data_IF_622407644823
#
_entry.id   IF_622407644823
#
_cell.length_a   1.000
_cell.length_b   1.000
_cell.length_c   1.000
_cell.angle_alpha   90.00
_cell.angle_beta   90.00
_cell.angle_gamma   90.00
#
_symmetry.space_group_name_H-M   'P 1'
#
loop_
_entity.id
_entity.type
_entity.pdbx_description
1 polymer ?
#
# COMPACT_ATOMS: atom_id res chain seq x y z
N UNK A 1 8.05 -32.10 22.84
CA UNK A 1 6.64 -31.45 22.88
C UNK A 1 6.49 -29.82 24.06
N UNK A 2 6.79 -28.57 23.28
CA UNK A 2 7.88 -28.06 24.37
C UNK A 2 6.14 -27.48 24.62
N UNK A 3 5.82 -27.37 26.21
CA UNK A 3 4.77 -26.44 26.81
C UNK A 3 4.88 -25.07 26.86
N UNK A 4 4.24 -24.52 25.84
CA UNK A 4 3.94 -23.12 25.96
C UNK A 4 3.08 -22.37 27.11
N UNK A 5 3.86 -21.58 28.16
CA UNK A 5 3.64 -21.19 29.07
C UNK A 5 1.87 -20.00 28.83
N UNK A 6 1.16 -20.76 29.41
CA UNK A 6 0.22 -19.31 29.66
C UNK A 6 0.68 -18.21 29.98
N UNK A 7 0.37 -16.96 29.19
CA UNK A 7 0.30 -15.44 29.76
C UNK A 7 -0.32 -15.34 31.27
N UNK A 8 0.79 -14.44 31.72
CA UNK A 8 -0.52 -14.09 33.28
C UNK A 8 -1.14 -12.84 32.95
N UNK A 9 -2.67 -13.59 32.77
CA UNK A 9 -3.77 -12.62 32.94
C UNK A 9 -4.26 -11.68 33.66
N UNK A 10 -4.27 -10.42 33.68
CA UNK A 10 -4.78 -9.39 34.67
C UNK A 10 -6.32 -9.68 35.19
N UNK A 11 -6.57 -11.01 34.52
CA UNK A 11 -8.31 -11.08 34.79
C UNK A 11 -8.21 -11.90 36.08
N UNK A 12 -9.10 -11.60 37.49
CA UNK A 12 -9.88 -12.15 38.65
C UNK A 12 -8.50 -11.67 39.99
N UNK A 13 -8.85 -10.55 40.31
CA UNK A 13 -8.82 -10.15 41.35
C UNK A 13 -10.71 -10.76 42.27
N UNK A 14 -10.82 -11.48 42.30
CA UNK A 14 -12.42 -11.93 42.75
C UNK A 14 -12.08 -11.55 44.36
N UNK A 15 -13.35 -10.52 44.16
CA UNK A 15 -13.97 -9.86 45.57
C UNK A 15 -14.98 -8.63 44.91
N UNK A 16 -16.24 -8.62 45.93
CA UNK A 16 -16.51 -7.53 45.82
C UNK A 16 -15.51 -6.34 46.37
N UNK A 17 -15.39 -5.50 45.88
CA UNK A 17 -15.06 -4.27 46.40
C UNK A 17 -15.70 -3.68 47.64
N UNK A 18 -15.08 -3.56 48.56
CA UNK A 18 -15.50 -3.18 50.14
C UNK A 18 -17.09 -1.86 49.61
N UNK A 19 -17.88 -1.81 50.28
CA UNK A 19 -19.18 -0.78 50.77
C UNK A 19 -18.29 0.06 51.09
N UNK A 20 -17.87 1.33 50.01
CA UNK A 20 -17.68 2.90 50.38
C UNK A 20 -19.01 3.37 51.05
N UNK A 21 -18.85 4.39 51.77
CA UNK A 21 -19.66 4.86 52.29
C UNK A 21 -19.96 6.65 51.39
N UNK A 22 -19.41 6.66 49.95
CA UNK A 22 -19.54 8.35 49.28
C UNK A 22 -20.61 7.79 48.43
N UNK A 23 -21.30 8.92 48.41
CA UNK A 23 -22.67 9.13 47.53
C UNK A 23 -22.41 8.48 45.96
N UNK A 24 -23.15 7.80 45.42
CA UNK A 24 -23.02 7.34 44.09
C UNK A 24 -24.04 7.93 43.23
N UNK A 25 -24.04 8.79 42.51
CA UNK A 25 -25.16 9.30 42.04
C UNK A 25 -25.37 7.96 40.70
N UNK A 26 -27.04 7.21 40.49
CA UNK A 26 -27.04 6.83 39.39
C UNK A 26 -28.21 7.34 38.58
N UNK A 27 -27.54 7.31 36.70
CA UNK A 27 -28.14 8.10 36.06
C UNK A 27 -29.83 6.72 35.93
N UNK A 28 -30.46 7.80 34.89
CA UNK A 28 -31.87 7.24 35.04
C UNK A 28 -32.15 5.75 34.34
N UNK A 29 -30.60 4.96 33.71
CA UNK A 29 -30.82 3.83 33.51
C UNK A 29 -30.41 3.01 34.27
N UNK A 30 -29.91 3.63 35.41
CA UNK A 30 -29.28 2.53 36.72
C UNK A 30 -27.83 2.59 36.63
N UNK A 31 -27.23 3.02 35.51
CA UNK A 31 -25.76 3.07 35.69
C UNK A 31 -25.35 3.66 36.89
N UNK A 32 -24.53 3.30 37.49
CA UNK A 32 -23.35 3.85 38.79
C UNK A 32 -22.33 4.51 38.27
N UNK A 33 -21.95 6.22 38.32
CA UNK A 33 -21.08 6.73 37.98
C UNK A 33 -20.20 6.75 38.98
N UNK A 34 -19.30 6.29 39.28
CA UNK A 34 -17.99 6.57 40.41
C UNK A 34 -17.60 8.13 40.19
N UNK A 35 -17.84 8.57 41.50
CA UNK A 35 -16.79 9.78 41.14
C UNK A 35 -15.43 9.43 41.59
N UNK A 36 -14.59 9.25 40.54
CA UNK A 36 -13.10 9.42 40.68
C UNK A 36 -12.47 9.43 39.55
N UNK A 37 -11.01 9.35 39.43
CA UNK A 37 -10.22 9.15 38.41
C UNK A 37 -10.46 7.92 37.66
N UNK A 38 -11.16 7.63 36.76
CA UNK A 38 -11.50 6.28 36.03
C UNK A 38 -10.15 6.03 35.35
N UNK A 39 -9.16 4.77 35.44
CA UNK A 39 -8.08 4.14 34.92
C UNK A 39 -8.50 4.02 33.58
N UNK A 40 -7.74 4.88 32.26
CA UNK A 40 -8.74 4.42 30.68
C UNK A 40 -8.00 3.06 30.44
N UNK A 41 -7.50 2.77 31.15
CA UNK A 41 -7.07 0.95 30.62
C UNK A 41 -7.93 0.08 31.66
N UNK A 42 -8.74 0.21 32.58
CA UNK A 42 -9.62 -0.31 33.03
C UNK A 42 -10.54 -1.35 31.78
N UNK A 43 -10.53 -1.99 31.04
CA UNK A 43 -11.16 -2.80 30.29
C UNK A 43 -10.76 -2.88 28.88
N UNK A 44 -9.38 -2.98 28.64
CA UNK A 44 -8.60 -2.65 27.70
C UNK A 44 -8.22 -4.35 27.60
N UNK A 45 -8.80 -5.38 27.08
CA UNK A 45 -8.11 -6.47 27.02
C UNK A 45 -6.76 -6.90 25.98
N UNK A 46 -5.87 -7.50 26.28
CA UNK A 46 -4.48 -7.68 25.62
C UNK A 46 -4.77 -8.83 24.46
N UNK A 47 -5.77 -9.34 24.98
CA UNK A 47 -6.03 -10.56 23.30
C UNK A 47 -6.59 -9.55 22.49
N UNK A 48 -7.50 -8.72 22.72
CA UNK A 48 -8.29 -8.01 22.04
C UNK A 48 -7.36 -7.36 21.10
N UNK A 49 -6.76 -6.19 21.73
CA UNK A 49 -5.36 -5.32 21.13
C UNK A 49 -4.85 -6.47 20.12
N UNK A 50 -3.96 -7.52 20.35
CA UNK A 50 -3.41 -8.24 19.31
C UNK A 50 -4.28 -8.71 18.49
N UNK A 51 -5.37 -9.14 18.41
CA UNK A 51 -6.97 -9.35 17.24
C UNK A 51 -6.78 -8.25 16.53
N UNK A 52 -6.65 -7.07 17.06
CA UNK A 52 -7.08 -5.94 16.06
C UNK A 52 -6.01 -5.64 15.57
N UNK A 53 -4.45 -5.34 15.77
CA UNK A 53 -3.64 -5.76 15.26
C UNK A 53 -3.07 -6.37 13.78
N UNK A 54 -3.34 -7.63 14.28
CA UNK A 54 -3.78 -8.95 13.20
C UNK A 54 -4.33 -8.89 11.89
N UNK A 55 -5.66 -8.28 12.47
CA UNK A 55 -6.90 -7.66 11.69
C UNK A 55 -6.56 -6.88 10.35
N UNK A 56 -5.71 -5.95 11.17
CA UNK A 56 -5.45 -4.18 10.50
C UNK A 56 -4.29 -5.08 9.94
N UNK A 57 -3.20 -6.22 9.91
CA UNK A 57 -2.13 -6.49 9.11
C UNK A 57 -2.91 -7.59 7.82
N UNK A 58 -3.89 -7.81 8.06
CA UNK A 58 -4.98 -8.68 7.09
C UNK A 58 -5.42 -8.47 6.14
N UNK A 59 -6.02 -7.07 6.95
CA UNK A 59 -6.79 -5.85 5.39
C UNK A 59 -5.48 -5.48 4.70
N UNK A 60 -4.58 -4.91 5.37
CA UNK A 60 -3.48 -4.38 4.48
C UNK A 60 -2.95 -5.11 3.32
N UNK A 61 -2.36 -6.26 3.97
CA UNK A 61 -2.11 -7.42 3.51
C UNK A 61 -3.30 -7.97 1.81
N UNK A 62 -4.70 -8.16 2.36
CA UNK A 62 -5.57 -8.65 1.47
C UNK A 62 -5.91 -6.68 0.28
N UNK A 63 -5.67 -6.16 0.98
CA UNK A 63 -5.28 -3.99 0.19
C UNK A 63 -4.48 -5.03 -1.32
N UNK A 64 -3.75 -5.23 -0.49
CA UNK A 64 -2.46 -5.06 -1.36
C UNK A 64 -2.41 -6.42 -2.74
N UNK A 65 -3.12 -7.45 -2.07
CA UNK A 65 -3.58 -8.72 -3.15
C UNK A 65 -4.40 -8.06 -4.11
N UNK A 66 -5.55 -7.24 -3.37
CA UNK A 66 -6.10 -6.41 -4.27
C UNK A 66 -6.52 -5.66 -5.64
N UNK A 67 -5.31 -5.33 -5.35
CA UNK A 67 -4.22 -4.59 -6.54
C UNK A 67 -3.68 -5.75 -7.49
N UNK A 68 -5.26 -5.94 -8.38
CA UNK A 68 -4.73 -6.70 -9.37
C UNK A 68 -3.42 -6.60 -10.05
N UNK A 69 -2.52 -7.22 -9.52
CA UNK A 69 -1.18 -7.46 -10.38
C UNK A 69 -1.39 -7.89 -11.71
N UNK A 70 -1.48 -7.52 -12.84
CA UNK A 70 -0.84 -8.11 -14.36
C UNK A 70 0.78 -8.30 -14.58
N UNK A 71 1.43 -9.17 -14.38
CA UNK A 71 2.46 -9.85 -14.49
C UNK A 71 2.68 -9.40 -16.39
N UNK A 72 3.44 -8.75 -16.31
CA UNK A 72 3.73 -8.19 -18.24
C UNK A 72 4.98 -8.95 -18.69
N UNK A 73 5.35 -9.94 -18.02
CA UNK A 73 6.19 -11.03 -18.54
C UNK A 73 5.49 -12.42 -18.15
N UNK A 74 5.39 -13.19 -19.36
CA UNK A 74 4.35 -14.61 -18.94
C UNK A 74 5.42 -15.36 -18.50
N UNK A 75 6.64 -15.10 -18.56
CA UNK A 75 8.15 -15.94 -17.97
C UNK A 75 8.32 -16.08 -16.71
N UNK A 76 7.89 -14.67 -15.82
CA UNK A 76 8.29 -14.85 -14.41
C UNK A 76 7.04 -14.99 -13.63
N UNK A 77 7.06 -16.02 -12.71
CA UNK A 77 5.63 -16.90 -11.97
C UNK A 77 5.75 -15.70 -10.95
N UNK A 78 6.63 -14.89 -10.94
CA UNK A 78 6.70 -13.63 -9.48
C UNK A 78 5.67 -12.53 -10.02
N UNK A 79 4.90 -11.91 -8.94
CA UNK A 79 3.96 -10.55 -9.13
C UNK A 79 5.13 -9.34 -10.10
N UNK A 80 6.43 -8.88 -9.96
CA UNK A 80 7.33 -8.49 -9.98
C UNK A 80 8.72 -8.95 -10.50
N UNK A 81 8.72 -8.19 -11.56
CA UNK A 81 10.00 -8.60 -12.47
C UNK A 81 11.41 -7.93 -12.01
N UNK A 82 12.76 -8.76 -12.08
CA UNK A 82 13.91 -8.04 -11.99
C UNK A 82 14.14 -6.59 -12.62
N UNK A 83 14.93 -5.65 -12.21
CA UNK A 83 14.96 -4.69 -12.82
C UNK A 83 15.60 -4.86 -14.49
N UNK A 84 16.91 -6.05 -14.06
CA UNK A 84 17.74 -6.21 -15.54
C UNK A 84 16.73 -6.60 -16.37
N UNK A 85 15.58 -7.49 -16.06
CA UNK A 85 14.62 -7.94 -17.38
C UNK A 85 13.57 -6.51 -17.52
N UNK A 86 13.44 -5.99 -16.75
CA UNK A 86 12.91 -4.80 -17.15
C UNK A 86 13.43 -3.59 -17.71
N UNK A 87 14.72 -3.37 -17.68
CA UNK A 87 15.80 -2.73 -18.39
C UNK A 87 15.75 -3.27 -19.99
N UNK A 88 15.96 -4.72 -19.81
CA UNK A 88 15.90 -5.36 -21.29
C UNK A 88 14.79 -5.41 -22.24
N UNK A 89 13.74 -5.27 -21.39
CA UNK A 89 12.32 -5.09 -22.05
C UNK A 89 12.15 -3.20 -22.32
N UNK A 90 12.90 -2.60 -21.71
CA UNK A 90 12.82 -1.18 -22.02
C UNK A 90 13.56 -0.61 -22.80
N UNK A 91 15.11 -1.06 -23.20
CA UNK A 91 15.95 -1.17 -24.40
C UNK A 91 15.02 -2.15 -25.65
N UNK A 92 14.84 -3.11 -25.51
CA UNK A 92 13.98 -3.52 -26.77
C UNK A 92 12.98 -2.64 -27.34
N UNK A 93 12.12 -2.11 -26.34
CA UNK A 93 10.71 -0.96 -26.98
C UNK A 93 11.64 0.32 -27.75
N UNK A 94 12.82 0.41 -27.26
CA UNK A 94 13.13 1.90 -27.36
C UNK A 94 13.92 1.54 -28.82
N UNK A 95 14.76 0.74 -28.94
CA UNK A 95 15.03 0.22 -30.69
C UNK A 95 16.31 0.26 -30.88
N UNK A 96 17.18 1.21 -30.27
CA UNK A 96 18.44 1.33 -30.15
C UNK A 96 19.76 0.82 -30.28
N UNK A 97 19.67 -0.07 -28.94
CA UNK A 97 20.60 -1.19 -28.29
C UNK A 97 20.20 -2.79 -28.96
N UNK A 98 21.24 -3.71 -29.25
CA UNK A 98 20.59 -5.05 -29.13
C UNK A 98 20.96 -5.42 -27.37
N UNK A 99 20.20 -6.16 -27.27
CA UNK A 99 19.51 -6.26 -25.52
C UNK A 99 21.01 -7.56 -25.06
N UNK A 100 21.52 -8.14 -26.12
CA UNK A 100 22.50 -9.34 -26.19
C UNK A 100 24.18 -8.75 -26.10
N UNK A 101 23.83 -6.83 -26.18
CA UNK A 101 25.11 -6.32 -26.09
C UNK A 101 25.35 -5.15 -25.12
N UNK A 102 24.28 -5.64 -23.97
CA UNK A 102 24.05 -4.55 -23.25
C UNK A 102 25.14 -4.29 -21.86
N UNK A 103 26.68 -3.32 -21.98
CA UNK A 103 27.50 -3.48 -20.65
C UNK A 103 26.46 -3.23 -19.75
N UNK A 104 27.66 -3.62 -18.44
CA UNK A 104 27.55 -3.45 -17.16
C UNK A 104 26.69 -1.79 -16.72
N UNK A 105 28.12 -0.80 -16.98
CA UNK A 105 27.58 0.24 -17.30
C UNK A 105 26.41 1.07 -17.12
N UNK A 106 25.90 0.43 -18.69
CA UNK A 106 24.87 0.83 -18.84
C UNK A 106 23.63 0.79 -18.04
N UNK A 107 23.65 -1.04 -17.40
CA UNK A 107 22.88 -1.43 -16.37
C UNK A 107 22.76 -0.56 -15.45
N UNK A 108 23.67 0.17 -15.06
CA UNK A 108 23.96 0.55 -13.51
C UNK A 108 23.46 2.03 -14.03
N UNK A 109 23.40 2.83 -15.20
CA UNK A 109 22.87 3.69 -15.52
C UNK A 109 21.29 3.86 -15.50
N UNK A 110 20.87 2.58 -15.88
CA UNK A 110 20.02 2.27 -15.68
C UNK A 110 19.01 1.83 -13.75
N UNK A 111 19.58 1.86 -13.20
CA UNK A 111 19.58 1.87 -11.91
C UNK A 111 19.50 3.30 -11.45
N UNK A 112 20.16 4.55 -11.87
CA UNK A 112 19.60 5.98 -11.37
C UNK A 112 18.72 5.73 -11.75
N UNK A 113 17.94 5.85 -13.06
CA UNK A 113 16.93 5.98 -14.03
C UNK A 113 15.67 5.02 -13.05
N UNK A 114 15.82 4.13 -12.47
CA UNK A 114 14.83 3.15 -11.51
C UNK A 114 14.47 3.90 -10.59
N UNK A 115 15.51 4.49 -10.05
CA UNK A 115 15.48 5.54 -8.70
C UNK A 115 14.93 6.69 -8.97
N UNK A 116 15.29 7.24 -10.18
CA UNK A 116 14.40 9.12 -10.18
C UNK A 116 12.89 8.54 -10.34
N UNK A 117 12.81 6.82 -11.23
CA UNK A 117 11.07 7.20 -11.46
C UNK A 117 10.66 6.44 -9.83
N UNK A 118 11.50 6.21 -9.03
CA UNK A 118 10.48 6.15 -7.81
C UNK A 118 10.78 7.44 -7.05
N UNK A 119 11.10 8.25 -7.02
CA UNK A 119 10.96 9.68 -6.16
C UNK A 119 9.81 10.14 -7.04
N UNK A 120 9.50 10.30 -8.24
CA UNK A 120 8.61 10.60 -8.87
C UNK A 120 6.97 9.86 -8.47
N UNK A 121 7.42 8.38 -8.28
CA UNK A 121 6.44 7.60 -7.67
C UNK A 121 6.27 8.11 -6.16
N UNK A 122 7.15 8.13 -5.31
CA UNK A 122 7.25 8.88 -4.06
C UNK A 122 5.98 10.25 -4.19
N UNK A 123 6.58 10.79 -4.83
CA UNK A 123 5.97 12.45 -4.92
C UNK A 123 4.39 12.11 -5.67
N UNK A 124 3.95 11.01 -5.87
CA UNK A 124 2.37 11.29 -6.50
C UNK A 124 1.02 10.85 -5.72
N UNK A 125 0.00 11.74 -5.74
CA UNK A 125 -0.87 11.52 -4.85
C UNK A 125 -1.87 10.01 -4.28
N UNK A 126 -1.42 9.30 -5.63
CA UNK A 126 -2.79 7.97 -5.68
C UNK A 126 -1.30 6.80 -4.99
N UNK A 127 -0.43 7.25 -4.64
CA UNK A 127 0.42 6.45 -4.17
C UNK A 127 0.83 5.95 -2.47
N UNK A 128 0.26 5.09 -2.52
CA UNK A 128 0.11 4.56 -0.68
C UNK A 128 1.16 4.57 -0.22
N UNK A 129 2.37 4.02 -0.33
CA UNK A 129 3.47 3.70 0.30
C UNK A 129 4.71 3.93 -0.02
N UNK A 130 5.09 5.11 1.01
CA UNK A 130 5.64 6.20 0.63
C UNK A 130 7.60 5.56 0.68
N UNK A 131 7.31 4.40 1.26
CA UNK A 131 8.45 3.70 2.12
C UNK A 131 9.31 2.65 1.11
N UNK A 132 8.88 2.46 0.46
CA UNK A 132 10.26 2.41 -1.29
C UNK A 132 11.52 2.21 -0.70
N UNK A 133 12.52 1.06 -0.65
CA UNK A 133 13.93 1.50 -0.60
C UNK A 133 14.56 1.60 -2.54
N UNK A 134 15.48 2.49 -2.66
CA UNK A 134 16.04 2.70 -4.02
C UNK A 134 16.70 1.02 -3.93
N UNK A 135 16.63 0.97 -5.45
CA UNK A 135 17.31 0.04 -6.70
C UNK A 135 19.01 0.08 -5.76
N UNK A 136 19.74 -0.67 -6.02
CA UNK A 136 21.54 -0.49 -5.80
C UNK A 136 22.14 -1.83 -6.78
N UNK A 137 21.32 -3.00 -6.89
CA UNK A 137 21.53 -3.40 -7.68
C UNK A 137 20.74 -4.29 -9.01
N UNK A 138 20.79 -4.23 -10.48
CA UNK A 138 20.25 -4.39 -11.61
C UNK A 138 19.27 -5.92 -11.19
N UNK A 139 19.79 -6.94 -10.13
CA UNK A 139 18.82 -8.05 -9.87
C UNK A 139 17.77 -7.99 -8.85
N UNK A 140 17.83 -6.69 -8.17
CA UNK A 140 16.70 -5.94 -6.98
C UNK A 140 15.57 -6.24 -8.03
N UNK A 141 14.30 -6.81 -7.15
CA UNK A 141 12.99 -6.32 -7.48
C UNK A 141 12.33 -6.08 -6.22
N UNK A 142 11.46 -4.84 -7.02
CA UNK A 142 10.67 -3.86 -6.14
C UNK A 142 9.16 -4.09 -6.13
N UNK A 143 8.23 -3.64 -5.07
CA UNK A 143 6.64 -3.77 -5.42
C UNK A 143 6.60 -2.49 -6.23
N UNK A 144 6.86 -2.85 -7.83
CA UNK A 144 6.40 -1.15 -8.34
C UNK A 144 5.83 -1.88 -10.02
N UNK A 145 4.93 -1.75 -10.25
CA UNK A 145 4.42 -1.79 -11.55
C UNK A 145 5.38 -1.84 -12.99
N UNK A 146 5.65 -2.68 -12.91
CA UNK A 146 6.58 -3.24 -14.30
C UNK A 146 6.14 -2.05 -15.50
N UNK A 147 5.26 -1.59 -15.79
CA UNK A 147 4.39 -1.00 -17.08
C UNK A 147 5.08 0.75 -16.44
N UNK A 148 4.99 0.85 -15.13
CA UNK A 148 5.11 2.68 -14.49
C UNK A 148 6.86 2.27 -15.05
N UNK A 149 7.59 1.41 -14.46
CA UNK A 149 8.81 1.72 -14.29
C UNK A 149 9.55 1.39 -16.17
N UNK A 150 9.07 0.55 -16.88
CA UNK A 150 9.61 0.28 -18.26
C UNK A 150 9.36 1.83 -19.01
N UNK A 151 7.85 2.12 -18.71
CA UNK A 151 7.56 3.81 -19.37
C UNK A 151 8.21 4.63 -18.98
N UNK A 152 9.01 4.66 -17.76
CA UNK A 152 9.50 6.20 -17.01
C UNK A 152 10.78 5.75 -17.11
N UNK A 153 11.44 4.71 -17.62
CA UNK A 153 13.21 4.44 -18.14
C UNK A 153 13.12 4.54 -19.45
N UNK A 154 12.43 4.45 -19.80
CA UNK A 154 12.10 5.01 -21.52
C UNK A 154 11.81 6.14 -21.35
N UNK A 155 11.38 6.59 -20.82
CA UNK A 155 11.16 8.69 -20.91
C UNK A 155 12.41 9.04 -20.26
N UNK A 156 12.89 9.11 -18.95
CA UNK A 156 14.58 9.22 -18.69
C UNK A 156 15.65 9.50 -19.12
N UNK A 157 15.26 7.77 -20.25
CA UNK A 157 16.55 7.46 -21.13
C UNK A 157 16.77 8.58 -22.13
N UNK A 158 15.35 8.69 -23.25
CA UNK A 158 14.91 9.63 -23.76
C UNK A 158 15.42 11.11 -23.26
N UNK A 159 15.33 11.47 -22.21
CA UNK A 159 15.65 12.28 -21.95
C UNK A 159 17.09 12.64 -22.10
N UNK A 160 17.74 11.79 -21.17
CA UNK A 160 19.45 11.32 -21.29
C UNK A 160 20.10 12.10 -22.72
N UNK A 161 19.36 11.08 -23.50
CA UNK A 161 19.89 10.81 -25.34
C UNK A 161 19.64 12.27 -25.76
N UNK A 162 18.42 13.37 -25.33
CA UNK A 162 18.04 14.15 -26.22
C UNK A 162 17.61 13.76 -27.53
N UNK A 163 16.53 12.74 -27.11
CA UNK A 163 15.67 12.49 -28.05
C UNK A 163 14.65 12.88 -28.79
N UNK A 164 14.16 13.17 -29.98
CA UNK A 164 13.15 13.23 -30.43
C UNK A 164 11.32 12.97 -29.52
N UNK A 165 11.98 11.48 -29.30
CA UNK A 165 10.94 10.37 -28.66
C UNK A 165 10.62 10.81 -27.12
N UNK A 166 11.43 11.27 -26.45
CA UNK A 166 10.61 12.22 -25.37
C UNK A 166 9.46 13.14 -25.10
N UNK A 167 9.22 13.45 -26.82
CA UNK A 167 7.85 13.99 -27.04
C UNK A 167 6.71 13.08 -26.76
N UNK A 168 6.62 11.86 -27.43
CA UNK A 168 5.84 10.33 -27.22
C UNK A 168 5.79 10.00 -25.71
N UNK A 169 7.22 9.76 -25.38
CA UNK A 169 6.83 8.52 -24.34
C UNK A 169 6.67 9.78 -22.80
N UNK A 170 7.35 10.91 -22.92
CA UNK A 170 6.60 11.59 -21.70
C UNK A 170 5.26 11.60 -21.18
N UNK A 171 3.98 12.37 -22.23
CA UNK A 171 2.62 11.65 -21.90
C UNK A 171 2.32 10.44 -21.92
N UNK A 172 3.12 9.60 -22.83
CA UNK A 172 2.79 7.81 -22.56
C UNK A 172 3.22 7.78 -20.80
N UNK A 173 4.26 7.95 -20.29
CA UNK A 173 4.52 7.50 -18.95
C UNK A 173 3.52 8.14 -17.87
N UNK A 174 3.44 9.23 -18.14
CA UNK A 174 2.52 10.56 -17.25
C UNK A 174 0.90 9.58 -17.14
N UNK A 175 0.28 9.19 -18.53
CA UNK A 175 -0.61 8.91 -18.42
C UNK A 175 -1.07 7.31 -18.03
N UNK A 176 0.18 6.81 -18.32
CA UNK A 176 0.30 5.53 -17.66
C UNK A 176 0.59 5.49 -16.44
N UNK A 177 1.25 6.02 -15.77
CA UNK A 177 1.42 6.04 -14.01
C UNK A 177 -0.11 6.49 -13.30
N UNK A 178 -0.70 7.57 -13.68
CA UNK A 178 -2.22 7.98 -13.28
C UNK A 178 -2.92 7.08 -13.70
N UNK A 179 -3.36 6.73 -14.74
CA UNK A 179 -3.98 5.39 -15.13
C UNK A 179 -3.94 4.08 -13.80
N UNK A 180 -2.68 3.70 -13.81
CA UNK A 180 -2.37 2.45 -12.93
C UNK A 180 -2.41 2.61 -11.27
N UNK A 181 -1.93 3.85 -10.98
CA UNK A 181 -2.39 4.22 -9.48
C UNK A 181 -3.39 4.59 -9.06
N UNK A 182 -4.49 5.34 -10.07
CA UNK A 182 -5.70 5.39 -10.07
C UNK A 182 -7.02 4.34 -9.93
N UNK A 183 -6.44 3.02 -10.98
CA UNK A 183 -6.94 2.18 -10.77
C UNK A 183 -6.82 1.19 -9.47
N UNK A 184 -5.24 1.11 -8.91
CA UNK A 184 -4.85 0.52 -7.75
C UNK A 184 -5.35 1.24 -6.87
N UNK A 185 -5.34 2.26 -6.44
CA UNK A 185 -6.47 3.08 -5.00
C UNK A 185 -8.11 2.98 -5.18
N UNK A 186 -8.50 2.99 -6.26
CA UNK A 186 -9.99 2.98 -6.47
C UNK A 186 -10.55 1.77 -6.59
N UNK A 187 -10.22 1.43 -7.53
CA UNK A 187 -10.37 0.44 -8.14
C UNK A 187 -11.06 0.62 -9.53
N UNK A 188 -11.97 -0.55 -10.43
CA UNK A 188 -12.58 -0.70 -11.46
C UNK A 188 -14.27 -0.17 -10.81
N UNK A 189 -14.09 0.52 -9.98
CA UNK A 189 -15.78 1.16 -9.91
C UNK A 189 -16.54 1.67 -10.55
N UNK A 190 -17.75 1.61 -10.90
CA UNK A 190 -18.82 2.49 -11.45
C UNK A 190 -18.13 3.83 -10.96
N UNK A 191 -18.46 5.19 -11.87
CA UNK A 191 -18.19 6.17 -11.62
C UNK A 191 -19.34 7.07 -11.20
N UNK A 192 -19.33 7.08 -9.56
CA UNK A 192 -20.41 7.22 -8.72
C UNK A 192 -20.16 8.81 -8.51
N UNK A 193 -21.01 9.50 -9.25
CA UNK A 193 -20.92 10.96 -8.61
C UNK A 193 -21.67 11.25 -7.04
N UNK A 194 -20.58 11.49 -6.35
CA UNK A 194 -20.80 12.22 -5.08
C UNK A 194 -20.90 13.66 -5.02
N UNK A 195 -22.06 14.31 -4.79
CA UNK A 195 -22.06 15.57 -4.22
C UNK A 195 -20.64 16.14 -3.38
N UNK A 196 -19.69 17.12 -3.83
CA UNK A 196 -18.77 17.57 -3.39
C UNK A 196 -18.64 17.97 -1.79
N UNK A 197 -19.61 17.87 -1.20
CA UNK A 197 -19.87 18.22 0.08
C UNK A 197 -20.26 17.42 0.74
N UNK A 198 -20.14 15.89 0.88
CA UNK A 198 -20.25 14.39 1.59
C UNK A 198 -18.67 13.98 1.81
N UNK A 199 -18.08 13.89 2.83
CA UNK A 199 -16.75 13.41 3.37
C UNK A 199 -17.26 12.20 3.68
N UNK A 200 -17.33 11.29 2.62
CA UNK A 200 -17.43 9.84 2.65
C UNK A 200 -16.23 9.38 1.91
N UNK A 201 -15.13 8.63 2.54
CA UNK A 201 -13.96 8.40 1.84
C UNK A 201 -14.81 6.91 0.85
N UNK A 202 -14.67 7.10 -0.22
CA UNK A 202 -14.87 5.61 -1.19
C UNK A 202 -14.86 4.13 -0.26
N UNK A 203 -15.54 4.11 0.24
CA UNK A 203 -15.16 2.41 1.04
C UNK A 203 -16.72 1.57 0.13
N UNK A 204 -15.62 0.98 -0.80
CA UNK A 204 -16.45 0.14 -1.66
C UNK A 204 -17.09 -1.05 -1.12
N UNK A 205 -17.95 -0.36 0.21
CA UNK A 205 -19.82 -1.25 0.24
C UNK A 205 -20.53 -0.70 0.67
N UNK A 206 -21.03 -0.25 -0.11
CA UNK A 206 -23.04 0.07 0.30
C UNK A 206 -23.81 -0.79 -0.39
N UNK A 207 -24.55 -1.87 0.27
CA UNK A 207 -25.75 -2.89 -0.14
C UNK A 207 -27.12 -1.66 0.17
N UNK A 208 -27.28 -1.08 -1.84
CA UNK A 208 -28.63 -0.93 -1.28
C UNK A 208 -29.65 -2.28 -0.85
N UNK A 209 -30.59 -2.01 0.41
CA UNK A 209 -31.41 -2.83 0.71
C UNK A 209 -32.76 -1.15 0.05
N UNK A 210 -33.21 -2.32 -0.94
CA UNK A 210 -34.36 -0.99 -2.14
C UNK A 210 -35.57 -1.64 -1.64
N UNK A 211 -35.98 -2.08 -0.25
CA UNK A 211 -37.44 -2.37 0.10
C UNK A 211 -38.20 -1.46 0.24
N UNK A 212 -39.40 -1.05 -1.43
CA UNK A 212 -40.55 -0.52 -1.67
C UNK A 212 -41.17 -1.43 -2.08
#
# INVERSE_FOLDING_TARGET
>A
MTTVATPRTYQNIKGKTPETDEPTHYDTDGVSVEAGAQDLRQGIDANTIAQTDTTWREYEEEKEQRNRYSGNNPHLQTPYSSLETITMQALRRYGDMHPGTVDGEVMMMFVEFANLVLEDLRGHPYWDNPEIDYYFHPSDIRKVPDNIMVAGMLYHYSVQQQSNKIEAYGPMYFKMMNRILYYRKYGSGDIQMSPWDRSVKPTGTQSYDGSR
#
